data_IF_773498096724
#
_entry.id   IF_773498096724
#
_cell.length_a   1.000
_cell.length_b   1.000
_cell.length_c   1.000
_cell.angle_alpha   90.00
_cell.angle_beta   90.00
_cell.angle_gamma   90.00
#
_symmetry.space_group_name_H-M   'P 1'
#
loop_
_entity.id
_entity.type
_entity.pdbx_description
1 polymer ?
#
# COMPACT_ATOMS: atom_id res chain seq x y z
N UNK A 1 13.77 30.32 1.44
CA UNK A 1 13.71 29.94 -0.19
C UNK A 1 15.18 30.05 -0.53
N UNK A 2 15.18 29.74 -1.74
CA UNK A 2 17.07 29.92 -2.42
C UNK A 2 17.46 31.31 -2.85
N UNK A 3 18.55 31.31 -2.05
CA UNK A 3 19.45 32.36 -2.89
C UNK A 3 20.36 32.40 -3.75
N UNK A 4 19.91 33.27 -4.96
CA UNK A 4 21.03 32.78 -5.77
C UNK A 4 22.77 33.86 -5.34
N UNK A 5 23.91 33.77 -5.20
CA UNK A 5 24.82 34.18 -4.80
C UNK A 5 25.48 35.13 -5.99
N UNK A 6 26.60 36.01 -5.67
CA UNK A 6 27.19 36.41 -6.92
C UNK A 6 28.15 35.37 -7.62
N UNK A 7 28.38 34.34 -7.25
CA UNK A 7 29.08 33.47 -7.54
C UNK A 7 27.98 32.39 -8.57
N UNK A 8 26.82 32.53 -8.92
CA UNK A 8 25.99 32.08 -9.78
C UNK A 8 24.94 30.39 -9.46
N UNK A 9 25.68 30.01 -7.55
CA UNK A 9 25.09 29.01 -7.59
C UNK A 9 24.30 29.52 -6.38
N UNK A 10 23.28 28.31 -5.90
CA UNK A 10 22.16 28.28 -5.49
C UNK A 10 22.68 27.39 -3.77
N UNK A 11 22.22 28.38 -2.76
CA UNK A 11 22.26 28.54 -1.22
C UNK A 11 20.42 28.47 -0.99
N UNK A 12 20.76 27.27 -0.07
CA UNK A 12 19.61 26.90 0.93
C UNK A 12 20.28 27.93 2.12
N UNK A 13 19.51 28.80 2.79
CA UNK A 13 19.88 29.64 4.39
C UNK A 13 18.61 29.14 5.13
N UNK A 14 19.22 28.57 6.51
CA UNK A 14 18.52 28.43 7.44
C UNK A 14 19.14 29.28 8.67
N UNK A 15 18.37 30.04 9.66
CA UNK A 15 18.28 30.67 10.62
C UNK A 15 19.34 29.97 11.81
N UNK A 16 20.00 30.15 12.40
CA UNK A 16 20.46 29.76 13.48
C UNK A 16 20.16 29.53 15.22
N UNK A 17 20.21 29.16 15.48
CA UNK A 17 19.12 29.06 16.89
C UNK A 17 19.26 30.43 17.71
N UNK A 18 20.51 31.33 17.13
CA UNK A 18 20.62 32.68 17.88
C UNK A 18 20.34 33.87 17.12
N UNK A 19 20.02 33.38 16.21
CA UNK A 19 19.19 34.49 15.46
C UNK A 19 19.93 35.48 14.24
N UNK A 20 21.28 35.58 14.79
CA UNK A 20 22.09 36.74 14.29
C UNK A 20 23.21 35.44 12.76
N UNK A 21 23.00 34.42 12.85
CA UNK A 21 23.72 34.01 11.34
C UNK A 21 23.09 33.09 10.49
N UNK A 22 23.04 32.98 9.16
CA UNK A 22 22.35 32.33 8.50
C UNK A 22 23.67 31.35 8.25
N UNK A 23 23.57 29.49 8.25
CA UNK A 23 23.89 28.62 7.67
C UNK A 23 23.10 28.70 6.39
N UNK A 24 24.30 28.90 5.64
CA UNK A 24 23.92 28.41 3.68
C UNK A 24 24.74 26.92 3.58
N UNK A 25 24.05 26.16 2.71
CA UNK A 25 24.18 25.25 2.55
C UNK A 25 23.94 25.45 0.82
N UNK A 26 24.90 24.52 -0.04
CA UNK A 26 24.92 24.40 -1.25
C UNK A 26 23.94 23.20 -1.71
N UNK A 27 23.37 24.12 -2.84
CA UNK A 27 22.44 22.73 -3.51
C UNK A 27 22.56 22.94 -4.94
N UNK A 28 22.82 21.17 -5.08
CA UNK A 28 23.43 21.02 -6.52
C UNK A 28 22.34 21.49 -7.53
N UNK A 29 22.91 22.11 -8.50
CA UNK A 29 22.50 22.17 -9.78
C UNK A 29 21.55 21.03 -10.57
N UNK A 30 21.99 19.69 -10.46
CA UNK A 30 20.78 18.83 -11.26
C UNK A 30 19.87 18.56 -10.66
N UNK A 31 19.55 19.01 -9.44
CA UNK A 31 18.12 18.72 -8.54
C UNK A 31 16.97 19.58 -9.23
N UNK A 32 17.28 20.19 -10.00
CA UNK A 32 16.00 21.17 -10.45
C UNK A 32 15.78 22.49 -9.40
N UNK A 33 14.44 23.08 -9.58
CA UNK A 33 14.14 23.75 -8.47
C UNK A 33 13.06 23.02 -7.67
N UNK A 34 12.35 22.80 -8.62
CA UNK A 34 11.05 22.01 -7.39
C UNK A 34 11.63 20.78 -6.52
N UNK A 35 12.54 21.09 -5.57
CA UNK A 35 12.86 20.22 -4.95
C UNK A 35 12.82 20.37 -3.13
N UNK A 36 12.78 19.53 -2.76
CA UNK A 36 12.32 19.59 -0.88
C UNK A 36 13.86 19.09 -0.17
N UNK A 37 14.38 19.87 0.65
CA UNK A 37 15.56 19.34 1.09
C UNK A 37 14.70 18.55 2.66
N UNK A 38 16.06 17.65 2.96
CA UNK A 38 15.66 17.19 3.89
C UNK A 38 17.13 17.23 5.14
N UNK A 39 16.95 18.08 6.32
CA UNK A 39 17.71 18.62 6.89
C UNK A 39 17.40 17.72 8.37
N UNK A 40 18.96 17.56 9.00
CA UNK A 40 18.94 16.40 10.12
C UNK A 40 20.27 17.16 10.92
N UNK A 41 19.83 17.36 12.38
CA UNK A 41 20.38 17.79 13.27
C UNK A 41 21.83 16.58 13.61
N UNK A 42 23.10 16.63 13.26
CA UNK A 42 23.93 15.96 13.51
C UNK A 42 25.16 16.53 14.29
N UNK A 43 25.13 15.87 16.01
CA UNK A 43 26.33 17.02 16.19
C UNK A 43 25.89 18.00 16.97
N UNK A 44 24.57 18.57 16.81
CA UNK A 44 23.71 19.37 17.62
C UNK A 44 24.08 20.69 16.13
N UNK A 45 24.97 20.29 14.59
CA UNK A 45 24.76 21.31 13.48
C UNK A 45 24.00 20.97 12.44
N UNK A 46 22.83 21.48 11.62
CA UNK A 46 22.07 21.88 10.74
C UNK A 46 22.76 20.88 9.55
N UNK A 47 22.70 19.84 9.19
CA UNK A 47 23.18 19.03 7.99
C UNK A 47 21.84 18.82 6.91
N UNK A 48 22.14 19.18 5.76
CA UNK A 48 21.47 18.55 4.24
C UNK A 48 21.87 17.23 4.40
N UNK A 49 21.12 16.29 4.80
CA UNK A 49 21.23 14.59 4.33
C UNK A 49 20.66 14.02 3.31
N UNK A 50 19.46 15.04 2.56
CA UNK A 50 19.65 14.82 0.75
C UNK A 50 18.19 15.33 0.10
N UNK A 51 17.88 15.41 -0.57
CA UNK A 51 17.15 16.17 -1.51
C UNK A 51 15.99 15.27 -2.36
N UNK A 52 15.34 15.75 -2.41
CA UNK A 52 14.03 15.01 -3.23
C UNK A 52 12.59 15.61 -4.86
N UNK A 53 13.21 15.56 -5.61
CA UNK A 53 12.25 16.59 -6.36
C UNK A 53 11.47 15.42 -7.14
N UNK A 54 10.08 15.42 -7.10
CA UNK A 54 9.09 14.48 -8.02
C UNK A 54 8.93 13.06 -6.95
N UNK A 55 9.05 12.21 -7.54
CA UNK A 55 9.74 10.89 -7.19
C UNK A 55 11.50 10.77 -6.88
N UNK A 56 11.98 11.74 -7.51
CA UNK A 56 13.79 10.94 -7.40
C UNK A 56 14.55 11.70 -6.34
N UNK A 57 14.93 11.05 -6.07
CA UNK A 57 15.89 11.34 -4.17
C UNK A 57 17.53 11.45 -4.60
N UNK A 58 17.79 12.22 -4.22
CA UNK A 58 19.40 12.58 -4.00
C UNK A 58 19.97 12.51 -2.67
N UNK A 59 21.19 12.16 -2.82
CA UNK A 59 22.13 12.44 -1.46
C UNK A 59 22.47 14.20 -1.53
N UNK A 60 23.06 14.36 -0.43
CA UNK A 60 23.61 15.55 -0.07
C UNK A 60 24.80 16.57 -1.39
N UNK A 61 24.87 15.44 -1.74
CA UNK A 61 26.01 15.96 -3.20
C UNK A 61 25.31 15.61 -4.45
N UNK A 62 24.09 15.80 -4.08
CA UNK A 62 23.17 15.68 -5.42
C UNK A 62 23.51 14.35 -6.47
N UNK A 63 23.48 13.69 -6.04
CA UNK A 63 23.65 11.62 -6.50
C UNK A 63 22.73 11.44 -6.26
N UNK A 64 21.65 10.97 -7.57
CA UNK A 64 20.38 10.24 -7.34
C UNK A 64 20.93 8.83 -6.75
N UNK A 65 19.74 8.65 -6.16
CA UNK A 65 19.84 7.28 -4.89
C UNK A 65 17.88 6.60 -5.47
N UNK A 66 18.46 5.32 -5.22
CA UNK A 66 17.53 4.17 -5.82
C UNK A 66 16.88 4.11 -4.26
N UNK A 67 17.58 3.89 -3.13
CA UNK A 67 17.27 3.91 -1.80
C UNK A 67 17.24 5.33 -1.11
N UNK A 68 15.92 6.07 -0.83
CA UNK A 68 16.40 6.69 0.33
C UNK A 68 16.92 6.51 1.75
N UNK A 69 16.59 5.51 1.90
CA UNK A 69 16.65 4.59 3.64
C UNK A 69 18.22 5.33 3.92
N UNK A 70 19.26 4.90 2.69
CA UNK A 70 20.20 4.93 2.75
C UNK A 70 20.90 6.76 3.76
N UNK A 71 20.17 7.75 3.36
CA UNK A 71 19.80 8.75 4.50
C UNK A 71 19.64 8.85 5.48
N UNK A 72 18.78 7.96 5.92
CA UNK A 72 18.46 7.23 7.58
C UNK A 72 19.86 7.30 8.49
N UNK A 73 20.72 8.60 9.30
CA UNK A 73 21.60 8.67 10.08
C UNK A 73 21.35 7.73 11.35
N UNK A 74 20.26 7.57 11.89
CA UNK A 74 19.74 7.06 13.10
C UNK A 74 19.47 8.03 13.71
N UNK A 75 19.27 9.18 13.37
CA UNK A 75 18.05 10.19 14.33
C UNK A 75 16.67 10.19 14.10
N UNK A 76 16.12 8.98 13.96
CA UNK A 76 14.53 9.47 14.08
C UNK A 76 13.68 10.49 13.46
N UNK A 77 14.05 10.26 11.57
CA UNK A 77 13.28 12.04 10.89
C UNK A 77 11.88 11.52 10.74
N UNK A 78 10.90 12.26 11.17
CA UNK A 78 9.76 12.36 10.47
C UNK A 78 9.27 11.48 9.39
N UNK A 79 8.28 10.93 9.16
CA UNK A 79 8.00 10.47 8.04
C UNK A 79 7.10 11.95 7.36
N UNK A 80 7.18 11.52 6.09
CA UNK A 80 6.48 12.76 5.12
C UNK A 80 5.64 13.37 5.51
N UNK A 81 5.63 14.66 5.89
CA UNK A 81 4.05 15.29 6.01
C UNK A 81 3.98 16.40 4.79
N UNK A 82 2.53 16.15 4.42
CA UNK A 82 2.26 17.27 3.47
C UNK A 82 2.42 18.36 3.68
N UNK A 83 2.44 19.06 5.03
CA UNK A 83 2.58 20.48 5.74
C UNK A 83 3.20 20.15 6.89
N UNK A 84 4.48 20.97 6.56
CA UNK A 84 5.50 20.93 7.55
C UNK A 84 5.54 21.66 8.49
N UNK A 85 4.53 22.60 8.82
CA UNK A 85 4.21 23.65 9.35
C UNK A 85 3.08 23.42 10.61
N UNK A 86 2.61 22.32 9.91
CA UNK A 86 1.59 21.75 10.97
C UNK A 86 2.17 20.50 12.12
N UNK A 87 2.05 21.32 13.44
CA UNK A 87 2.91 20.75 14.63
C UNK A 87 1.71 20.22 15.43
N UNK A 88 0.53 19.67 15.31
CA UNK A 88 -0.74 19.02 15.79
C UNK A 88 -1.48 18.55 14.76
N UNK A 89 -1.63 16.86 15.37
CA UNK A 89 -3.05 16.44 14.15
C UNK A 89 -4.28 17.15 14.56
N UNK A 90 -4.76 17.15 13.59
CA UNK A 90 -6.20 18.20 13.17
C UNK A 90 -6.95 17.95 11.92
N UNK A 91 -8.01 18.31 11.95
CA UNK A 91 -9.42 17.81 11.19
C UNK A 91 -8.32 17.97 9.71
N UNK A 92 -7.48 18.67 9.37
CA UNK A 92 -6.68 18.66 8.22
C UNK A 92 -5.56 17.71 7.90
N UNK A 93 -5.67 16.91 8.94
CA UNK A 93 -4.77 15.71 8.99
C UNK A 93 -5.12 14.18 7.99
N UNK A 94 -6.56 14.80 8.32
CA UNK A 94 -7.55 13.58 8.03
C UNK A 94 -8.17 13.94 6.23
N UNK A 95 -8.74 12.90 5.78
CA UNK A 95 -9.24 13.09 4.41
C UNK A 95 -10.79 12.33 4.97
N UNK A 96 -12.04 13.02 4.27
CA UNK A 96 -12.98 12.59 4.70
C UNK A 96 -13.24 11.25 4.18
N UNK A 97 -14.38 10.13 4.83
CA UNK A 97 -14.37 9.02 4.67
C UNK A 97 -15.12 8.99 3.27
N UNK A 98 -14.72 8.32 2.45
CA UNK A 98 -15.12 7.87 1.06
C UNK A 98 -15.68 6.50 0.83
N UNK A 99 -17.08 6.52 1.40
CA UNK A 99 -17.53 5.07 1.34
C UNK A 99 -17.70 4.42 -0.47
N UNK A 100 -17.22 2.73 0.44
CA UNK A 100 -17.08 2.27 -1.13
C UNK A 100 -18.18 0.72 -1.07
N UNK A 101 -18.75 0.74 -2.65
CA UNK A 101 -19.31 0.22 -2.79
C UNK A 101 -19.01 -1.33 -3.27
N UNK A 102 -19.36 -2.18 -2.84
CA UNK A 102 -19.07 -3.73 -3.33
C UNK A 102 -20.63 -4.30 -4.08
N UNK A 103 -20.42 -4.99 -4.80
CA UNK A 103 -21.41 -5.66 -5.61
C UNK A 103 -21.34 -7.11 -5.51
N UNK A 104 -21.97 -7.92 -5.04
CA UNK A 104 -21.63 -9.21 -4.92
C UNK A 104 -22.86 -10.35 -5.85
N UNK A 105 -22.75 -10.01 -7.22
CA UNK A 105 -23.92 -11.04 -7.96
C UNK A 105 -23.41 -12.67 -7.28
N UNK A 106 -24.37 -13.27 -7.20
CA UNK A 106 -24.96 -14.77 -6.84
C UNK A 106 -25.93 -15.32 -7.68
N UNK A 107 -25.58 -15.84 -9.28
CA UNK A 107 -26.14 -16.20 -10.12
C UNK A 107 -25.81 -18.05 -10.06
N UNK A 108 -27.22 -18.76 -10.12
CA UNK A 108 -27.39 -20.17 -10.12
C UNK A 108 -28.67 -20.49 -11.20
N UNK A 109 -27.48 -21.20 -12.40
CA UNK A 109 -28.61 -21.93 -13.34
C UNK A 109 -28.34 -23.19 -13.71
N UNK A 110 -29.64 -24.04 -13.49
CA UNK A 110 -29.62 -25.63 -13.74
C UNK A 110 -30.82 -25.87 -14.93
N UNK A 111 -30.23 -26.79 -15.92
CA UNK A 111 -31.09 -27.23 -17.10
C UNK A 111 -31.17 -28.96 -16.67
N UNK A 112 -32.25 -29.27 -17.10
CA UNK A 112 -32.17 -30.60 -17.15
C UNK A 112 -31.83 -31.33 -18.53
N UNK A 113 -30.89 -31.76 -18.68
CA UNK A 113 -30.72 -32.23 -20.43
C UNK A 113 -31.87 -33.43 -20.42
N UNK A 114 -31.98 -34.39 -19.44
CA UNK A 114 -33.17 -35.72 -19.00
C UNK A 114 -33.67 -35.78 -18.01
N UNK A 115 -34.49 -36.96 -17.81
CA UNK A 115 -35.56 -37.55 -17.11
C UNK A 115 -33.93 -38.20 -16.01
N UNK A 116 -32.92 -38.09 -15.97
CA UNK A 116 -32.10 -38.67 -15.50
C UNK A 116 -30.26 -37.61 -15.10
N UNK A 117 -30.56 -36.91 -16.51
CA UNK A 117 -29.23 -35.87 -16.41
C UNK A 117 -29.58 -34.23 -16.30
N UNK A 118 -29.08 -33.50 -15.14
CA UNK A 118 -28.78 -32.48 -14.88
C UNK A 118 -28.13 -31.87 -15.27
N UNK A 119 -27.60 -30.41 -15.87
CA UNK A 119 -26.51 -29.57 -15.51
C UNK A 119 -26.81 -28.28 -14.84
N UNK A 120 -25.67 -28.71 -14.13
CA UNK A 120 -25.89 -26.80 -13.20
C UNK A 120 -24.17 -26.07 -13.42
N UNK A 121 -24.44 -24.74 -13.30
CA UNK A 121 -23.65 -23.51 -13.34
C UNK A 121 -23.95 -22.75 -11.90
N UNK A 122 -22.60 -22.26 -11.70
CA UNK A 122 -22.51 -21.23 -10.39
C UNK A 122 -22.10 -20.36 -10.99
N UNK A 123 -21.83 -19.43 -10.72
CA UNK A 123 -21.07 -17.86 -10.41
C UNK A 123 -21.42 -16.91 -9.45
N UNK A 124 -19.91 -17.02 -8.78
CA UNK A 124 -20.48 -16.03 -7.20
C UNK A 124 -19.63 -15.20 -7.30
N UNK A 125 -19.67 -14.05 -6.58
CA UNK A 125 -18.58 -13.13 -5.98
C UNK A 125 -18.91 -12.21 -4.88
N UNK A 126 -17.95 -12.71 -3.91
CA UNK A 126 -17.33 -12.48 -2.75
C UNK A 126 -16.70 -11.47 -2.52
N UNK A 127 -16.95 -10.47 -1.37
CA UNK A 127 -16.22 -9.16 -0.78
C UNK A 127 -15.90 -9.76 0.18
N UNK A 128 -14.72 -9.57 0.80
CA UNK A 128 -14.66 -9.43 2.47
C UNK A 128 -13.46 -8.50 2.21
N UNK A 129 -14.28 -7.10 3.61
CA UNK A 129 -13.47 -6.54 4.28
C UNK A 129 -12.34 -6.62 4.81
N UNK A 130 -11.08 -6.46 4.75
CA UNK A 130 -9.81 -5.74 5.26
C UNK A 130 -10.42 -6.25 7.16
N UNK A 131 -9.37 -7.00 7.64
CA UNK A 131 -9.56 -7.40 9.49
C UNK A 131 -9.63 -5.72 9.68
N UNK A 132 -9.91 -5.66 11.27
CA UNK A 132 -9.41 -4.62 12.28
C UNK A 132 -8.16 -4.29 12.22
N UNK A 133 -7.13 -5.06 12.03
CA UNK A 133 -5.37 -5.01 12.36
C UNK A 133 -4.68 -4.86 11.37
N UNK A 134 -5.56 -4.57 9.75
CA UNK A 134 -5.35 -3.75 8.77
C UNK A 134 -5.56 -2.15 9.22
N UNK A 135 -5.82 -1.93 10.04
CA UNK A 135 -6.48 -0.30 10.51
C UNK A 135 -5.39 0.36 10.96
N UNK A 136 -4.85 1.64 10.14
CA UNK A 136 -4.25 2.20 10.91
C UNK A 136 -4.99 3.13 12.19
N UNK A 137 -4.34 2.67 13.27
CA UNK A 137 -4.72 3.95 14.64
C UNK A 137 -4.34 5.49 13.81
N UNK A 138 -4.77 6.50 14.31
CA UNK A 138 -4.38 8.13 13.84
C UNK A 138 -3.13 8.33 14.89
N UNK A 139 -2.90 7.49 16.24
CA UNK A 139 -1.99 7.37 16.95
C UNK A 139 -1.01 6.27 16.24
N UNK A 140 -1.08 5.74 15.84
CA UNK A 140 0.03 5.01 15.13
C UNK A 140 0.96 5.71 14.00
N UNK A 141 0.27 6.45 13.50
CA UNK A 141 0.73 7.64 12.59
C UNK A 141 1.67 7.95 13.36
N UNK A 142 0.82 9.14 14.33
CA UNK A 142 1.38 9.90 14.82
C UNK A 142 2.83 9.95 15.69
N UNK A 143 3.00 8.29 16.28
CA UNK A 143 4.30 8.02 16.82
C UNK A 143 4.86 7.21 16.06
N UNK A 144 4.91 7.12 14.59
CA UNK A 144 5.50 6.58 13.94
C UNK A 144 6.34 6.60 13.95
N UNK A 145 7.86 7.39 13.87
CA UNK A 145 8.81 7.62 14.25
C UNK A 145 9.70 7.30 15.01
N UNK A 146 8.87 7.08 16.28
CA UNK A 146 9.00 6.61 17.45
C UNK A 146 9.15 5.10 17.90
N UNK A 147 8.02 4.20 17.21
CA UNK A 147 7.63 2.86 17.79
C UNK A 147 8.33 2.74 16.17
N UNK A 148 8.73 2.48 15.30
CA UNK A 148 9.27 1.76 14.32
C UNK A 148 8.19 0.39 14.14
N UNK A 149 8.32 -0.43 12.62
CA UNK A 149 7.54 -1.83 12.86
C UNK A 149 6.88 -1.64 11.46
N UNK A 150 5.19 -2.29 11.58
CA UNK A 150 4.10 -2.42 10.76
C UNK A 150 3.12 -1.17 11.05
N UNK A 151 3.05 -0.86 10.08
CA UNK A 151 1.72 -0.15 9.87
C UNK A 151 0.78 -0.30 9.20
N UNK A 152 -0.89 -0.60 9.63
CA UNK A 152 -1.80 -0.54 9.10
C UNK A 152 -1.75 0.60 7.84
N UNK A 153 -2.59 -0.14 6.73
CA UNK A 153 -2.70 1.05 5.33
C UNK A 153 -4.82 1.01 5.62
N UNK A 154 -5.14 2.08 5.58
CA UNK A 154 -6.49 2.37 5.54
C UNK A 154 -7.11 2.49 4.05
N UNK A 155 -6.16 2.71 3.47
CA UNK A 155 -6.48 2.22 1.82
C UNK A 155 -6.21 1.34 1.47
N UNK A 156 -6.14 0.37 2.02
CA UNK A 156 -6.80 -1.43 1.09
C UNK A 156 -8.08 -1.28 0.90
N UNK A 157 -7.86 -2.29 -0.16
CA UNK A 157 -8.95 -2.93 -1.04
C UNK A 157 -9.81 -3.63 -0.52
N UNK A 158 -10.97 -4.26 -0.16
CA UNK A 158 -11.68 -5.49 0.22
C UNK A 158 -11.13 -6.81 -0.87
N UNK A 159 -10.59 -7.96 -0.39
CA UNK A 159 -10.54 -8.76 -0.99
C UNK A 159 -11.27 -9.76 -1.31
N UNK A 160 -11.42 -9.80 -2.84
CA UNK A 160 -12.68 -10.61 -3.64
C UNK A 160 -12.21 -11.80 -4.23
N UNK A 161 -13.35 -12.38 -4.07
CA UNK A 161 -12.92 -14.11 -4.40
C UNK A 161 -14.06 -13.65 -5.66
N UNK A 162 -13.70 -14.26 -6.32
CA UNK A 162 -15.03 -14.79 -7.70
C UNK A 162 -14.90 -17.05 -7.62
N UNK A 163 -15.52 -17.25 -7.92
CA UNK A 163 -16.19 -18.63 -7.73
C UNK A 163 -16.42 -18.66 -9.21
N UNK A 164 -16.31 -19.46 -10.28
CA UNK A 164 -16.64 -20.59 -11.07
C UNK A 164 -16.96 -21.72 -10.53
N UNK A 165 -18.19 -22.12 -11.04
CA UNK A 165 -18.59 -23.78 -11.25
C UNK A 165 -19.56 -24.58 -12.29
N UNK A 166 -19.13 -25.60 -12.90
CA UNK A 166 -19.73 -25.67 -13.44
C UNK A 166 -19.88 -27.70 -12.95
N UNK A 167 -21.09 -28.49 -12.87
CA UNK A 167 -21.63 -29.40 -12.45
C UNK A 167 -22.71 -30.13 -13.59
N UNK A 168 -22.81 -31.17 -13.37
CA UNK A 168 -23.83 -32.50 -14.34
C UNK A 168 -23.23 -33.75 -13.33
N UNK A 169 -24.81 -33.82 -13.19
CA UNK A 169 -25.79 -34.63 -12.13
C UNK A 169 -26.04 -36.05 -13.25
N UNK A 170 -25.66 -37.16 -12.85
CA UNK A 170 -26.17 -38.43 -13.82
C UNK A 170 -26.90 -39.39 -12.72
N UNK A 171 -28.17 -39.79 -13.14
CA UNK A 171 -28.85 -40.85 -12.41
C UNK A 171 -28.23 -42.19 -13.15
N UNK A 172 -28.03 -43.25 -12.08
CA UNK A 172 -26.66 -44.27 -12.17
C UNK A 172 -27.94 -45.37 -12.64
N UNK A 173 -28.35 -44.90 -11.44
CA UNK A 173 -29.78 -46.09 -11.07
C UNK A 173 -31.23 -45.62 -10.20
N UNK A 174 -31.59 -46.68 -9.84
CA UNK A 174 -32.95 -46.40 -9.27
C UNK A 174 -32.73 -45.40 -7.81
N UNK A 175 -31.66 -45.51 -7.40
CA UNK A 175 -30.83 -45.28 -6.08
C UNK A 175 -29.58 -44.80 -5.96
N UNK A 176 -29.44 -44.69 -6.85
CA UNK A 176 -28.03 -44.30 -7.34
C UNK A 176 -27.38 -43.15 -8.21
N UNK A 177 -26.49 -42.00 -7.58
CA UNK A 177 -26.23 -40.76 -8.74
C UNK A 177 -25.00 -40.78 -8.70
N UNK A 178 -24.31 -40.11 -9.50
CA UNK A 178 -23.04 -39.42 -9.57
C UNK A 178 -23.21 -38.06 -10.44
N UNK A 179 -22.84 -37.15 -9.33
CA UNK A 179 -22.29 -35.90 -9.65
C UNK A 179 -20.38 -35.54 -10.10
N UNK A 180 -20.37 -34.93 -11.29
CA UNK A 180 -18.90 -34.41 -11.48
C UNK A 180 -19.21 -32.86 -11.55
N UNK A 181 -17.91 -32.45 -10.32
CA UNK A 181 -18.53 -30.64 -10.44
C UNK A 181 -16.28 -30.29 -10.84
N UNK A 182 -16.69 -28.82 -12.21
CA UNK A 182 -15.34 -28.76 -12.51
C UNK A 182 -15.73 -27.20 -11.64
N UNK A 183 -14.76 -26.71 -11.19
CA UNK A 183 -14.46 -25.27 -10.16
C UNK A 183 -13.20 -24.66 -10.49
N UNK A 184 -13.36 -23.29 -10.96
CA UNK A 184 -12.73 -21.99 -11.13
C UNK A 184 -12.92 -20.90 -10.17
N UNK A 185 -11.89 -21.07 -8.96
CA UNK A 185 -12.07 -20.17 -8.08
C UNK A 185 -10.54 -19.12 -8.34
N UNK A 186 -11.20 -18.05 -8.40
CA UNK A 186 -10.06 -16.32 -8.60
C UNK A 186 -10.47 -15.92 -7.13
N UNK A 187 -9.29 -15.64 -6.70
CA UNK A 187 -8.75 -14.18 -5.38
C UNK A 187 -8.05 -13.52 -5.69
N UNK A 188 -8.36 -11.95 -5.62
CA UNK A 188 -7.81 -10.80 -5.51
C UNK A 188 -8.16 -9.78 -5.12
N UNK A 189 -6.61 -8.93 -5.30
CA UNK A 189 -6.56 -8.16 -3.67
C UNK A 189 -6.44 -8.84 -2.16
N UNK A 190 -5.34 -10.25 -2.68
CA UNK A 190 -5.03 -10.23 -0.91
C UNK A 190 -4.41 -9.42 -0.71
N UNK A 191 -4.36 -9.06 0.66
CA UNK A 191 -3.42 -8.41 1.57
C UNK A 191 -2.44 -9.01 1.59
N UNK A 192 -1.21 -8.19 1.96
CA UNK A 192 -0.24 -9.40 2.55
C UNK A 192 0.69 -8.06 3.12
N UNK A 193 1.87 -8.53 4.20
CA UNK A 193 2.79 -7.30 4.89
C UNK A 193 3.86 -7.21 3.30
N UNK A 194 3.86 -5.76 2.93
CA UNK A 194 5.02 -5.25 2.15
C UNK A 194 5.87 -4.32 2.97
N UNK A 195 7.60 -4.38 2.73
CA UNK A 195 8.63 -3.59 3.33
C UNK A 195 8.69 -2.47 1.87
N UNK A 196 8.21 -1.27 2.33
CA UNK A 196 8.80 0.24 1.80
C UNK A 196 9.75 0.63 2.09
N UNK A 197 10.43 0.08 1.18
CA UNK A 197 12.47 0.22 1.28
C UNK A 197 12.69 1.89 0.81
N UNK A 198 12.15 2.42 -0.08
CA UNK A 198 12.09 3.59 -0.73
C UNK A 198 11.26 4.68 -0.27
N UNK A 199 10.73 4.24 1.32
CA UNK A 199 10.00 5.32 2.13
C UNK A 199 11.30 6.13 3.10
N UNK A 200 11.37 7.76 2.43
CA UNK A 200 12.06 8.78 3.55
C UNK A 200 10.98 8.72 4.62
N UNK A 201 11.70 9.23 5.99
CA UNK A 201 12.99 8.76 5.92
C UNK A 201 12.94 7.63 6.77
N UNK A 202 12.40 6.68 6.60
CA UNK A 202 12.48 5.18 7.82
C UNK A 202 11.97 4.12 6.62
N UNK A 203 12.43 3.43 6.02
CA UNK A 203 11.97 1.78 5.29
C UNK A 203 10.80 1.31 6.65
N UNK A 204 9.51 1.29 5.73
CA UNK A 204 8.68 0.59 6.83
C UNK A 204 7.65 -0.36 6.39
N UNK A 205 7.45 -1.19 7.08
CA UNK A 205 6.26 -2.48 6.87
C UNK A 205 4.92 -1.58 6.82
N UNK A 206 4.41 -2.16 6.07
CA UNK A 206 2.73 -2.05 5.92
C UNK A 206 2.07 -3.44 5.05
N UNK A 207 0.78 -3.24 4.90
CA UNK A 207 -0.14 -4.20 4.21
C UNK A 207 -0.80 -3.18 2.95
N UNK A 208 -0.46 -4.45 1.78
CA UNK A 208 -0.40 -3.70 0.76
C UNK A 208 -1.58 -4.50 -0.33
N UNK A 209 -2.47 -4.80 -0.86
CA UNK A 209 -2.73 -5.56 -2.14
C UNK A 209 -2.12 -5.81 -3.34
N UNK A 210 -1.37 -6.91 -3.21
CA UNK A 210 -0.72 -7.30 -3.68
C UNK A 210 -0.47 -8.92 -4.35
N UNK A 211 -1.51 -9.68 -3.84
CA UNK A 211 -1.46 -10.76 -4.41
C UNK A 211 -2.98 -10.99 -5.21
N UNK A 212 -2.60 -12.18 -5.59
CA UNK A 212 -4.02 -13.18 -6.07
C UNK A 212 -3.35 -14.57 -5.94
N UNK A 213 -4.55 -15.05 -6.01
CA UNK A 213 -4.29 -16.85 -6.23
C UNK A 213 -6.06 -17.18 -6.88
N UNK A 214 -5.24 -18.12 -7.44
CA UNK A 214 -6.47 -19.36 -8.50
C UNK A 214 -6.06 -20.56 -7.68
N UNK A 215 -7.41 -21.30 -8.04
CA UNK A 215 -7.69 -22.79 -6.96
C UNK A 215 -8.83 -23.37 -8.47
N UNK A 216 -8.38 -24.48 -9.02
CA UNK A 216 -8.72 -25.38 -9.82
C UNK A 216 -9.34 -26.45 -9.33
N UNK A 217 -10.02 -27.32 -9.58
CA UNK A 217 -10.20 -28.39 -9.71
C UNK A 217 -11.41 -29.16 -10.20
N UNK A 218 -11.61 -30.86 -9.99
CA UNK A 218 -12.54 -31.29 -10.35
C UNK A 218 -13.08 -32.31 -8.97
N UNK A 219 -14.28 -32.28 -8.80
CA UNK A 219 -14.92 -33.29 -8.04
C UNK A 219 -15.77 -34.40 -8.17
N UNK A 220 -15.46 -35.52 -7.86
CA UNK A 220 -16.81 -36.31 -8.21
C UNK A 220 -17.56 -36.94 -6.86
N UNK A 221 -18.70 -36.94 -6.86
CA UNK A 221 -19.38 -37.49 -5.66
C UNK A 221 -20.64 -38.44 -6.84
N UNK A 222 -20.43 -39.66 -5.35
CA UNK A 222 -21.72 -40.95 -5.71
C UNK A 222 -22.50 -40.84 -4.67
N UNK A 223 -23.61 -40.68 -4.92
CA UNK A 223 -24.38 -40.93 -4.03
C UNK A 223 -25.27 -42.81 -4.18
N UNK A 224 -25.63 -43.08 -2.96
CA UNK A 224 -26.08 -44.32 -3.09
C UNK A 224 -27.37 -44.43 -1.81
N UNK A 225 -28.36 -44.57 -1.98
CA UNK A 225 -29.70 -44.95 -1.23
C UNK A 225 -30.04 -45.96 -1.16
#
# INVERSE_FOLDING_TARGET
GDKIQNDGKRYLAFPTAEGQTEERFYVPDNIGNDYVPYVDKIDNMTKIVGYRNGNTWYNADGVEISDPSVLDYGTGVSPWVVDKTQSRVDIKSFKDYDPKWSIMPRISFSFPISDEALFFAHYDVLTQRPSSNDYVSPLEYYYFSERGGSIGNPNLKPMQTIDYELGFTQKVTNTSSLTLTAYYREIRNQIQMYRFNGAYPKAYNSYSNLDFGTVKGLTAEYDLR
#
